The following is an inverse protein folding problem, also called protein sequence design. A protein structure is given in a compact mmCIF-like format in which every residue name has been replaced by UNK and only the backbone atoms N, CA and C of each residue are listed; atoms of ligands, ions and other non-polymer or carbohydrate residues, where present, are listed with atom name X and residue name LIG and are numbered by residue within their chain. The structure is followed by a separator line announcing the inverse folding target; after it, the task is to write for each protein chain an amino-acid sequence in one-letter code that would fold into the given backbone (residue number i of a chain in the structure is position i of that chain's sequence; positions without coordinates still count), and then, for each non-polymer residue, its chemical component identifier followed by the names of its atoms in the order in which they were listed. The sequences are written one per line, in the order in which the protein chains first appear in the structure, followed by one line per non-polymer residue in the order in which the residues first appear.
data_IF_238748166506
#
_entry.id   IF_238748166506
#
_cell.length_a   1.000
_cell.length_b   1.000
_cell.length_c   1.000
_cell.angle_alpha   90.00
_cell.angle_beta   90.00
_cell.angle_gamma   90.00
#
_symmetry.space_group_name_H-M   'P 1'
#
loop_
_entity.id
_entity.type
_entity.pdbx_description
1 polymer ?
#
# COMPACT_ATOMS: atom_id res chain seq x y z
N UNK A 1 -3.54 19.35 13.37
CA UNK A 1 -4.15 19.69 12.29
C UNK A 1 -3.76 18.97 11.10
N UNK A 2 -4.81 18.00 10.52
CA UNK A 2 -4.12 16.83 9.57
C UNK A 2 -3.51 17.78 8.14
N UNK A 3 -2.28 17.52 7.56
CA UNK A 3 -2.23 18.66 6.40
C UNK A 3 -2.58 17.77 5.13
N UNK A 4 -3.26 17.08 5.31
CA UNK A 4 -3.72 16.18 3.67
C UNK A 4 -4.72 15.75 3.73
N UNK A 5 -6.02 16.16 3.63
CA UNK A 5 -7.57 15.49 3.76
C UNK A 5 -7.42 14.04 2.79
N UNK A 6 -7.02 14.72 1.46
CA UNK A 6 -6.99 13.47 0.76
C UNK A 6 -6.49 12.00 0.92
N UNK A 7 -5.31 11.85 1.50
CA UNK A 7 -4.73 10.35 2.50
C UNK A 7 -5.51 10.17 3.36
N UNK A 8 -6.37 11.31 4.48
CA UNK A 8 -7.56 10.83 5.22
C UNK A 8 -8.34 9.97 4.54
N UNK A 9 -9.09 10.28 3.33
CA UNK A 9 -10.26 9.76 2.88
C UNK A 9 -9.57 8.17 2.21
N UNK A 10 -8.87 8.47 1.33
CA UNK A 10 -7.98 7.26 1.39
C UNK A 10 -7.86 6.10 2.09
N UNK A 11 -7.44 6.47 3.08
CA UNK A 11 -7.06 5.55 4.59
C UNK A 11 -8.82 4.93 4.89
N UNK A 12 -10.12 5.67 5.14
CA UNK A 12 -11.49 5.67 5.17
C UNK A 12 -11.73 4.66 3.99
N UNK A 13 -11.18 5.09 2.70
CA UNK A 13 -12.14 3.85 1.33
C UNK A 13 -11.20 2.43 1.63
N UNK A 14 -10.17 2.76 2.07
CA UNK A 14 -9.09 1.36 2.11
C UNK A 14 -9.97 0.36 3.07
N UNK A 15 -10.70 0.84 4.68
CA UNK A 15 -11.69 0.42 5.37
C UNK A 15 -12.90 0.16 4.91
N UNK A 16 -13.58 0.93 4.35
CA UNK A 16 -14.17 0.88 3.49
C UNK A 16 -14.43 -0.49 2.28
N UNK A 17 -13.33 -0.56 1.99
CA UNK A 17 -12.85 -1.79 1.43
C UNK A 17 -13.34 -3.48 1.89
N UNK A 18 -12.99 -3.04 2.77
CA UNK A 18 -12.94 -4.26 3.80
C UNK A 18 -11.51 -4.74 4.25
N UNK A 19 -10.46 -4.32 4.18
CA UNK A 19 -8.92 -3.98 4.85
C UNK A 19 -9.25 -3.82 6.74
N UNK A 20 -8.58 -5.12 7.10
CA UNK A 20 -8.33 -5.05 8.63
C UNK A 20 -8.10 -4.01 9.69
N UNK A 21 -7.23 -3.12 8.77
CA UNK A 21 -6.83 -1.85 9.26
C UNK A 21 -5.85 -1.43 8.08
N UNK A 22 -6.05 -0.05 8.02
CA UNK A 22 -5.54 1.14 7.03
C UNK A 22 -4.98 2.07 7.93
N UNK A 23 -3.84 2.41 7.57
CA UNK A 23 -2.92 3.54 8.19
C UNK A 23 -2.04 4.01 7.30
N UNK A 24 -1.95 5.64 7.73
CA UNK A 24 -0.88 6.19 6.72
C UNK A 24 0.48 5.60 7.13
N UNK A 25 1.70 5.41 5.96
CA UNK A 25 2.76 4.99 6.15
C UNK A 25 3.59 6.35 5.79
N UNK A 26 4.52 6.59 7.28
CA UNK A 26 5.71 7.27 7.14
C UNK A 26 4.87 8.54 7.22
N UNK A 27 5.57 9.82 6.44
CA UNK A 27 5.15 11.21 6.33
C UNK A 27 3.91 11.32 5.16
N UNK A 28 3.35 10.42 4.92
CA UNK A 28 2.78 10.36 4.02
C UNK A 28 3.31 10.46 2.22
N UNK A 29 2.85 10.42 1.24
CA UNK A 29 1.07 10.17 0.88
C UNK A 29 0.27 8.85 1.00
N UNK A 30 1.27 7.50 1.67
CA UNK A 30 1.30 6.33 0.94
C UNK A 30 -0.04 5.71 2.31
N UNK A 31 -0.96 5.24 2.04
CA UNK A 31 -1.81 4.24 2.92
C UNK A 31 -1.66 3.13 2.54
N UNK A 32 -1.09 2.19 3.73
CA UNK A 32 -1.30 0.79 3.87
C UNK A 32 -2.65 -0.17 4.59
N UNK A 33 -2.99 -1.01 4.06
CA UNK A 33 -4.30 -1.15 4.48
C UNK A 33 -3.59 -3.66 4.65
N UNK A 34 -4.18 -3.94 5.83
CA UNK A 34 -4.06 -5.09 6.10
C UNK A 34 -4.91 -6.15 5.01
N UNK A 35 -5.08 -6.62 4.17
CA UNK A 35 -5.83 -8.02 3.90
C UNK A 35 -5.24 -9.11 4.78
N UNK A 36 -6.85 -9.93 4.76
CA UNK A 36 -7.20 -11.36 5.36
C UNK A 36 -5.87 -12.14 5.07
N UNK A 37 -5.69 -12.37 3.55
CA UNK A 37 -4.95 -13.21 2.61
C UNK A 37 -4.88 -12.42 1.04
N UNK A 38 -3.98 -13.30 0.04
CA UNK A 38 -3.83 -12.74 -1.31
C UNK A 38 -4.95 -12.38 -1.83
N UNK A 39 -5.93 -13.03 -2.24
CA UNK A 39 -6.86 -12.68 -3.16
C UNK A 39 -8.09 -11.48 -1.84
N UNK A 40 -8.54 -11.34 -1.07
CA UNK A 40 -8.64 -10.16 -0.55
C UNK A 40 -7.37 -9.19 -0.73
N UNK A 41 -6.40 -8.92 -0.64
CA UNK A 41 -5.60 -8.15 -1.19
C UNK A 41 -5.44 -7.79 -2.66
N UNK A 42 -5.60 -8.56 -3.18
CA UNK A 42 -6.05 -8.29 -4.93
C UNK A 42 -7.15 -7.71 -5.20
N UNK A 43 -8.60 -8.00 -4.44
CA UNK A 43 -9.85 -7.53 -4.82
C UNK A 43 -9.87 -5.97 -4.28
N UNK A 44 -9.22 -5.59 -3.34
CA UNK A 44 -8.88 -4.14 -2.62
C UNK A 44 -8.01 -3.86 -3.13
N UNK A 45 -7.22 -3.83 -3.80
CA UNK A 45 -6.13 -3.62 -5.07
C UNK A 45 -7.07 -2.87 -6.40
N UNK A 46 -7.68 -4.19 -6.68
CA UNK A 46 -8.35 -3.77 -7.95
C UNK A 46 -9.40 -2.94 -7.68
N UNK A 47 -10.75 -2.45 -6.85
CA UNK A 47 -11.70 -1.82 -6.25
C UNK A 47 -10.66 -0.25 -6.29
N UNK A 48 -9.80 0.04 -5.50
CA UNK A 48 -9.36 0.97 -5.47
C UNK A 48 -8.39 1.72 -6.12
N UNK A 49 -8.53 1.06 -7.63
CA UNK A 49 -8.07 1.32 -8.95
C UNK A 49 -8.56 2.11 -9.54
N UNK A 50 -7.65 3.48 -9.44
CA UNK A 50 -8.48 5.01 -10.42
C UNK A 50 -7.41 5.70 -11.26
N UNK A 51 -7.61 6.73 -12.24
CA UNK A 51 -6.16 7.70 -12.35
C UNK A 51 -5.99 8.35 -11.65
N UNK A 52 -5.12 8.54 -11.53
CA UNK A 52 -4.29 9.42 -10.77
C UNK A 52 -3.67 8.70 -9.40
N UNK A 53 -3.87 7.03 -9.17
CA UNK A 53 -3.89 6.56 -7.70
C UNK A 53 -3.04 5.14 -8.20
N UNK A 54 -1.61 5.05 -7.40
CA UNK A 54 -0.95 4.14 -7.37
C UNK A 54 -1.56 3.16 -6.53
N UNK A 55 -2.03 1.74 -7.14
CA UNK A 55 -2.14 0.89 -6.11
C UNK A 55 -1.50 -0.72 -6.30
N UNK A 56 -1.28 -1.36 -5.46
CA UNK A 56 -0.44 -2.53 -5.45
C UNK A 56 -0.85 -3.26 -4.30
N UNK A 57 -1.16 -4.74 -4.78
CA UNK A 57 -1.05 -5.72 -3.49
C UNK A 57 0.20 -6.34 -3.08
N UNK A 58 0.59 -6.26 -2.03
CA UNK A 58 2.14 -6.86 -1.60
C UNK A 58 1.87 -7.06 -0.44
N UNK A 59 3.30 -8.11 -0.61
CA UNK A 59 3.04 -9.33 0.96
C UNK A 59 4.65 -8.90 1.61
N UNK A 60 4.48 -8.77 2.77
CA UNK A 60 5.54 -8.96 3.55
C UNK A 60 6.58 -9.72 3.54
N UNK A 61 8.14 -8.71 3.01
CA UNK A 61 9.22 -9.88 3.53
C UNK A 61 9.89 -10.06 4.56
N UNK A 62 9.58 -10.95 4.60
CA UNK A 62 10.57 -11.60 6.53
C UNK A 62 11.90 -11.97 5.95
N UNK A 63 12.48 -11.13 5.20
CA UNK A 63 14.10 -11.05 4.72
C UNK A 63 14.37 -9.75 4.69
N UNK A 64 15.41 -8.87 4.46
CA UNK A 64 15.86 -7.69 4.53
C UNK A 64 16.95 -8.19 2.84
N UNK A 65 17.59 -7.34 2.61
CA UNK A 65 17.85 -6.61 1.48
C UNK A 65 18.87 -7.73 1.03
N UNK A 66 18.92 -8.01 -0.60
CA UNK A 66 19.69 -9.30 -1.28
C UNK A 66 20.41 -8.67 -2.65
N UNK A 67 21.37 -8.58 -3.10
CA UNK A 67 22.30 -8.02 -4.00
C UNK A 67 22.01 -9.28 -4.95
N UNK A 68 21.06 -9.31 -6.18
CA UNK A 68 20.61 -10.18 -7.14
C UNK A 68 22.11 -10.12 -8.19
N UNK A 69 22.68 -9.08 -8.64
CA UNK A 69 23.74 -9.10 -9.19
C UNK A 69 24.56 -7.29 -8.85
N UNK A 70 26.12 -7.93 -8.65
CA UNK A 70 26.91 -6.41 -8.90
C UNK A 70 27.23 -5.72 -10.45
N UNK A 71 26.31 -5.07 -10.73
CA UNK A 71 27.53 -3.79 -11.69
C UNK A 71 28.49 -3.82 -11.32
N UNK A 72 29.14 -4.19 -12.78
CA UNK A 72 30.84 -3.66 -12.63
C UNK A 72 30.65 -2.18 -13.09
N UNK A 73 30.91 -1.04 -12.02
CA UNK A 73 30.94 0.08 -12.61
C UNK A 73 32.50 0.15 -13.72
N UNK A 74 32.60 0.75 -14.45
CA UNK A 74 33.89 1.18 -15.27
C UNK A 74 34.87 1.76 -14.69
#
# INVERSE_FOLDING_TARGET
RRLDPEVGQLGRQMAAGGAVGAVMCGSGPSVFGLAEDEDHAADLARRLRRPGLFVAACRFIGRGHRILEKGRRP
#
